data_IF_098687050657
#
_entry.id   IF_098687050657
#
_cell.length_a   1.000
_cell.length_b   1.000
_cell.length_c   1.000
_cell.angle_alpha   90.00
_cell.angle_beta   90.00
_cell.angle_gamma   90.00
#
_symmetry.space_group_name_H-M   'P 1'
#
loop_
_entity.id
_entity.type
_entity.pdbx_description
1 polymer ?
#
# COMPACT_ATOMS: atom_id res chain seq x y z
N UNK A 1 -0.74 -29.60 -8.36
CA UNK A 1 -1.00 -29.50 -6.56
C UNK A 1 -1.69 -28.51 -6.53
N UNK A 2 -2.89 -28.57 -6.33
CA UNK A 2 -3.75 -27.26 -5.87
C UNK A 2 -3.23 -26.29 -5.00
N UNK A 3 -2.50 -25.43 -5.39
CA UNK A 3 -1.86 -24.12 -4.32
C UNK A 3 -2.81 -23.87 -3.39
N UNK A 4 -2.64 -23.53 -2.57
CA UNK A 4 -3.60 -22.95 -1.18
C UNK A 4 -3.04 -22.42 0.08
N UNK A 5 -2.51 -20.83 -0.32
CA UNK A 5 -1.53 -20.33 0.74
C UNK A 5 -2.43 -19.72 1.78
N UNK A 6 -3.44 -19.38 1.72
CA UNK A 6 -4.07 -18.16 2.80
C UNK A 6 -6.10 -18.80 2.62
N UNK A 7 -6.78 -18.99 4.04
CA UNK A 7 -7.68 -19.50 4.03
C UNK A 7 -8.20 -17.97 4.45
N UNK A 8 -8.77 -16.63 3.98
CA UNK A 8 -9.19 -15.68 4.75
C UNK A 8 -10.72 -15.36 4.58
N UNK A 9 -11.15 -15.54 5.63
CA UNK A 9 -13.07 -15.39 5.82
C UNK A 9 -13.53 -13.81 6.43
N UNK A 10 -13.96 -12.94 5.45
CA UNK A 10 -14.54 -11.51 5.82
C UNK A 10 -16.07 -11.73 5.48
N UNK A 11 -16.60 -11.94 6.79
CA UNK A 11 -18.03 -12.02 7.03
C UNK A 11 -18.62 -10.58 6.89
N UNK A 12 -19.74 -10.11 6.88
CA UNK A 12 -20.59 -8.77 6.67
C UNK A 12 -20.38 -8.35 8.08
N UNK A 13 -20.35 -8.72 9.14
CA UNK A 13 -20.32 -8.12 10.06
C UNK A 13 -19.09 -7.67 10.73
N UNK A 14 -17.59 -8.93 10.18
CA UNK A 14 -16.40 -8.36 9.96
C UNK A 14 -16.51 -7.18 9.60
N UNK A 15 -16.72 -6.90 8.01
CA UNK A 15 -16.15 -6.17 7.34
C UNK A 15 -16.64 -4.91 7.54
N UNK A 16 -18.54 -4.46 8.09
CA UNK A 16 -18.56 -3.60 8.85
C UNK A 16 -17.94 -2.69 9.66
N UNK A 17 -17.31 -3.68 10.82
CA UNK A 17 -16.68 -3.01 12.13
C UNK A 17 -14.83 -2.99 11.34
N UNK A 18 -14.88 -3.28 10.49
CA UNK A 18 -13.35 -2.79 9.48
C UNK A 18 -13.26 -1.56 9.05
N UNK A 19 -14.45 -1.15 8.12
CA UNK A 19 -14.79 0.13 7.79
C UNK A 19 -15.28 1.06 9.00
N UNK A 20 -15.98 0.96 10.40
CA UNK A 20 -16.16 1.61 11.04
C UNK A 20 -14.55 2.00 11.82
N UNK A 21 -14.01 1.10 11.69
CA UNK A 21 -12.64 1.18 12.62
C UNK A 21 -11.59 2.66 12.14
N UNK A 22 -11.67 1.96 10.27
CA UNK A 22 -11.13 2.70 9.04
C UNK A 22 -11.58 4.04 9.64
N UNK A 23 -13.04 4.19 9.59
CA UNK A 23 -13.56 5.87 9.11
C UNK A 23 -13.19 6.72 10.46
N UNK A 24 -13.33 5.80 11.82
CA UNK A 24 -13.08 6.47 13.16
C UNK A 24 -11.52 6.75 13.20
N UNK A 25 -10.65 6.24 12.64
CA UNK A 25 -9.31 6.19 12.68
C UNK A 25 -8.94 7.73 11.66
N UNK A 26 -9.44 7.49 10.36
CA UNK A 26 -9.80 8.77 9.92
C UNK A 26 -9.71 9.85 10.57
N UNK A 27 -11.06 10.22 11.12
CA UNK A 27 -11.37 10.80 11.82
C UNK A 27 -10.40 11.85 13.25
N UNK A 28 -9.64 10.88 13.25
CA UNK A 28 -9.00 11.24 14.65
C UNK A 28 -7.45 12.03 13.68
N UNK A 29 -7.63 12.07 12.70
CA UNK A 29 -6.33 11.76 11.85
C UNK A 29 -6.92 13.17 10.55
N UNK A 30 -7.74 13.67 11.19
CA UNK A 30 -8.16 15.20 9.97
C UNK A 30 -7.11 16.07 9.27
N UNK A 31 -6.08 16.51 10.18
CA UNK A 31 -4.66 17.42 10.41
C UNK A 31 -4.03 16.58 9.59
N UNK A 32 -3.84 15.34 8.97
CA UNK A 32 -2.91 15.00 8.11
C UNK A 32 -2.78 15.88 6.70
N UNK A 33 -1.93 15.90 6.67
CA UNK A 33 -1.86 16.70 4.74
C UNK A 33 -1.28 15.51 3.73
N UNK A 34 -2.05 15.69 2.08
CA UNK A 34 -1.69 15.26 1.17
C UNK A 34 -0.42 15.80 0.57
N UNK A 35 0.68 15.19 0.14
CA UNK A 35 1.38 16.21 -0.75
C UNK A 35 1.42 15.37 -1.94
N UNK A 36 1.13 16.24 -3.30
CA UNK A 36 1.61 16.10 -4.82
C UNK A 36 2.69 15.35 -4.63
N UNK A 37 3.06 14.70 -5.86
CA UNK A 37 4.50 14.83 -6.32
C UNK A 37 5.28 15.88 -6.66
N UNK A 38 5.19 17.21 -7.11
CA UNK A 38 5.77 18.23 -6.89
C UNK A 38 6.18 19.17 -5.53
N UNK A 39 5.36 18.74 -4.89
CA UNK A 39 5.81 19.58 -3.43
C UNK A 39 6.43 18.33 -2.43
N UNK A 40 6.86 17.16 -2.97
CA UNK A 40 7.43 16.01 -2.32
C UNK A 40 8.87 16.86 -3.04
N UNK A 41 8.72 17.02 -4.27
CA UNK A 41 9.91 17.20 -4.64
C UNK A 41 11.20 18.11 -4.53
N UNK A 42 10.22 19.44 -4.03
CA UNK A 42 10.36 20.98 -3.69
C UNK A 42 10.93 20.88 -1.97
N UNK A 43 10.46 20.38 -1.33
CA UNK A 43 10.65 20.39 0.06
C UNK A 43 12.09 20.00 0.60
N UNK A 44 12.57 20.73 1.34
CA UNK A 44 13.68 20.22 1.78
C UNK A 44 13.70 18.79 3.14
N UNK A 45 14.25 18.27 2.55
CA UNK A 45 13.95 16.85 3.00
C UNK A 45 15.10 16.50 4.51
N UNK A 46 14.11 15.22 5.31
CA UNK A 46 14.80 15.39 6.56
C UNK A 46 15.01 13.87 6.40
N UNK A 47 16.34 13.41 6.23
CA UNK A 47 16.48 11.86 6.54
C UNK A 47 17.29 11.55 8.41
N UNK A 48 18.10 10.65 8.17
CA UNK A 48 18.57 10.01 9.88
C UNK A 48 19.47 11.09 9.98
N UNK A 49 20.43 11.35 9.27
CA UNK A 49 21.54 12.27 9.49
C UNK A 49 20.74 14.07 10.28
N UNK A 50 19.86 14.62 9.11
CA UNK A 50 19.49 15.68 8.90
C UNK A 50 18.47 15.65 10.62
N UNK A 51 18.00 14.78 10.74
CA UNK A 51 16.60 14.42 12.14
C UNK A 51 18.37 14.59 13.21
N UNK A 52 19.17 13.96 13.76
CA UNK A 52 19.85 14.21 14.74
C UNK A 52 20.15 15.52 14.39
N UNK A 53 20.17 16.31 13.81
CA UNK A 53 20.58 17.57 13.74
C UNK A 53 19.89 18.53 13.55
N UNK A 54 17.97 18.27 13.37
CA UNK A 54 17.06 19.35 13.90
C UNK A 54 16.69 18.81 15.02
N UNK A 55 16.64 17.55 15.90
CA UNK A 55 16.79 17.54 17.31
C UNK A 55 17.49 18.38 18.30
N UNK A 56 18.62 18.01 17.98
CA UNK A 56 20.03 18.90 18.55
C UNK A 56 19.48 20.24 18.38
N UNK A 57 18.98 21.20 17.20
CA UNK A 57 19.00 22.32 16.53
C UNK A 57 17.57 22.88 18.01
N UNK A 58 16.15 21.96 17.64
CA UNK A 58 14.66 22.31 18.51
C UNK A 58 15.35 22.45 20.37
N UNK A 59 16.38 21.44 20.81
CA UNK A 59 17.17 21.81 21.79
C UNK A 59 17.66 23.40 21.95
N UNK A 60 18.95 23.33 21.29
CA UNK A 60 19.91 24.40 21.50
C UNK A 60 19.33 25.79 21.33
N UNK A 61 18.33 25.97 20.10
CA UNK A 61 17.80 26.87 19.62
C UNK A 61 16.26 27.51 20.63
N UNK A 62 15.51 26.57 21.14
CA UNK A 62 14.91 27.23 22.34
C UNK A 62 15.59 27.23 23.93
N UNK A 63 16.66 26.74 24.46
CA UNK A 63 17.43 27.28 25.50
C UNK A 63 17.98 28.46 24.95
N UNK A 64 18.34 29.05 24.05
CA UNK A 64 18.91 29.93 23.78
C UNK A 64 17.54 30.85 22.78
N UNK A 65 16.41 30.95 23.09
CA UNK A 65 15.31 32.15 22.29
C UNK A 65 16.29 33.38 21.99
N UNK A 66 17.11 33.66 22.80
CA UNK A 66 17.11 35.32 22.86
C UNK A 66 18.23 35.75 21.29
N UNK A 67 19.18 34.35 20.91
CA UNK A 67 19.43 34.94 19.77
C UNK A 67 18.96 34.68 18.51
N UNK A 68 17.13 34.28 18.64
CA UNK A 68 16.35 33.95 17.45
C UNK A 68 15.85 35.76 17.08
N UNK A 69 15.03 35.67 16.15
CA UNK A 69 14.59 36.77 15.56
C UNK A 69 12.88 36.46 16.63
N UNK A 70 12.08 37.89 16.78
CA UNK A 70 11.43 37.97 17.74
C UNK A 70 9.99 37.04 16.87
N UNK A 71 10.33 36.98 15.48
CA UNK A 71 9.01 36.70 14.44
C UNK A 71 9.57 34.84 14.53
N UNK A 72 9.81 33.94 15.35
CA UNK A 72 10.74 32.81 15.35
C UNK A 72 9.56 32.20 16.69
N UNK A 73 8.64 31.42 16.26
CA UNK A 73 8.13 30.98 17.08
C UNK A 73 8.29 29.46 17.67
N UNK A 74 9.32 29.46 18.83
CA UNK A 74 10.09 28.57 19.54
C UNK A 74 8.64 26.73 20.07
N UNK A 75 7.76 27.66 20.42
CA UNK A 75 6.80 26.67 20.71
C UNK A 75 6.32 25.79 19.70
N UNK A 76 5.89 26.37 19.13
CA UNK A 76 5.47 25.82 17.09
C UNK A 76 6.74 24.71 17.14
N UNK A 77 7.43 25.11 16.78
CA UNK A 77 8.93 24.36 16.48
C UNK A 77 9.19 23.35 17.35
N UNK A 78 9.09 23.56 18.55
CA UNK A 78 8.82 22.77 19.52
C UNK A 78 8.04 21.53 19.31
N UNK A 79 6.90 21.87 18.98
CA UNK A 79 5.36 21.00 18.97
C UNK A 79 5.31 20.55 17.78
N UNK A 80 6.44 20.97 16.79
CA UNK A 80 6.22 20.67 15.20
C UNK A 80 7.08 18.74 15.53
N UNK A 81 8.48 18.75 16.55
CA UNK A 81 9.26 17.91 16.58
C UNK A 81 8.15 16.58 17.33
N UNK A 82 7.67 17.45 18.51
CA UNK A 82 6.54 16.31 19.35
C UNK A 82 5.70 15.55 18.49
N UNK A 83 4.76 15.95 17.81
CA UNK A 83 3.79 15.79 16.68
C UNK A 83 4.93 14.73 15.95
N UNK A 84 5.73 15.00 15.69
CA UNK A 84 6.63 13.95 14.51
C UNK A 84 6.97 12.93 15.43
N UNK A 85 7.38 12.87 16.54
CA UNK A 85 7.72 11.68 17.26
C UNK A 85 6.59 10.86 17.91
N UNK A 86 5.54 11.36 18.15
CA UNK A 86 3.76 11.17 18.34
C UNK A 86 3.62 9.97 16.85
N UNK A 87 3.67 10.67 15.81
CA UNK A 87 3.01 9.99 14.53
C UNK A 87 4.03 8.73 14.27
N UNK A 88 5.44 9.11 14.50
CA UNK A 88 5.49 8.08 13.65
C UNK A 88 5.88 6.17 14.36
N UNK A 89 5.42 6.12 15.58
CA UNK A 89 4.65 4.92 16.03
C UNK A 89 3.65 4.41 15.42
N UNK A 90 2.73 5.19 15.33
CA UNK A 90 1.31 4.97 14.55
C UNK A 90 1.64 4.93 13.34
N UNK A 91 2.35 5.00 12.37
CA UNK A 91 3.08 5.40 10.82
C UNK A 91 3.09 3.72 10.60
N UNK A 92 4.39 3.56 11.59
CA UNK A 92 4.80 1.71 11.49
C UNK A 92 3.48 0.64 11.95
N UNK A 93 3.04 1.17 12.38
CA UNK A 93 1.64 0.26 12.75
C UNK A 93 1.00 0.13 11.42
N UNK A 94 0.46 0.76 10.78
CA UNK A 94 -0.37 1.20 9.94
C UNK A 94 -0.10 0.54 8.49
N UNK A 95 1.61 0.74 8.54
CA UNK A 95 2.23 0.37 7.71
C UNK A 95 2.90 -1.15 7.54
N UNK A 96 3.00 -1.94 8.45
CA UNK A 96 3.12 -3.16 8.74
C UNK A 96 1.60 -4.08 9.09
N UNK A 97 0.46 -3.06 9.15
CA UNK A 97 -0.87 -3.92 8.23
C UNK A 97 -0.67 -3.80 7.10
N UNK A 98 -1.06 -2.76 6.32
CA UNK A 98 -0.59 -2.26 5.00
C UNK A 98 -0.05 -3.71 3.96
N UNK A 99 0.87 -4.35 4.95
CA UNK A 99 2.10 -4.90 4.26
C UNK A 99 1.28 -6.01 3.95
N UNK A 100 0.47 -6.68 5.47
CA UNK A 100 0.02 -7.87 5.24
C UNK A 100 -0.81 -8.19 4.43
N UNK A 101 -1.80 -7.22 4.62
CA UNK A 101 -2.60 -7.25 3.56
C UNK A 101 -2.51 -7.48 2.29
N UNK A 102 -1.43 -6.44 1.63
CA UNK A 102 -1.04 -6.54 0.59
C UNK A 102 -0.45 -7.95 0.38
N UNK A 103 0.13 -8.36 1.28
CA UNK A 103 0.75 -9.85 1.21
C UNK A 103 -0.22 -11.00 1.06
N UNK A 104 -1.47 -10.72 2.01
CA UNK A 104 -2.55 -11.63 1.77
C UNK A 104 -3.50 -11.67 0.82
N UNK A 105 -3.68 -10.20 -0.18
CA UNK A 105 -4.06 -10.30 -1.59
C UNK A 105 -3.42 -11.08 -2.40
N UNK A 106 -2.13 -10.70 -2.44
CA UNK A 106 -0.93 -11.27 -3.45
C UNK A 106 -0.87 -12.93 -3.45
N UNK A 107 -1.22 -13.50 -2.18
CA UNK A 107 -1.50 -15.11 -2.03
C UNK A 107 -2.73 -15.46 -2.26
N UNK A 108 -3.77 -14.53 -1.96
CA UNK A 108 -4.88 -14.86 -2.86
C UNK A 108 -5.24 -15.14 -3.68
N UNK A 109 -4.60 -14.19 -4.70
CA UNK A 109 -4.55 -13.79 -5.85
C UNK A 109 -3.68 -15.03 -6.61
N UNK A 110 -2.86 -15.16 -6.09
CA UNK A 110 -2.03 -16.76 -6.43
C UNK A 110 -2.88 -17.78 -6.02
N UNK A 111 -3.75 -18.04 -5.78
CA UNK A 111 -4.35 -19.62 -5.43
C UNK A 111 -5.61 -19.50 -6.25
N UNK A 112 -6.15 -18.27 -6.63
CA UNK A 112 -6.80 -18.43 -7.65
C UNK A 112 -6.23 -18.64 -9.06
N UNK A 113 -5.32 -17.85 -9.14
CA UNK A 113 -5.06 -18.01 -10.32
C UNK A 113 -4.36 -19.58 -11.07
N UNK A 114 -3.77 -19.93 -9.68
CA UNK A 114 -3.48 -21.70 -9.86
C UNK A 114 -4.98 -22.53 -10.05
N UNK A 115 -5.68 -21.92 -8.86
CA UNK A 115 -6.73 -23.25 -9.12
C UNK A 115 -7.25 -23.05 -10.58
N UNK A 116 -7.22 -21.84 -11.39
CA UNK A 116 -8.30 -21.37 -12.30
C UNK A 116 -7.59 -21.81 -13.63
N UNK A 117 -5.90 -22.23 -13.58
CA UNK A 117 -5.00 -22.70 -14.81
C UNK A 117 -5.23 -24.46 -14.31
N UNK A 118 -5.59 -24.67 -13.43
CA UNK A 118 -6.09 -26.14 -13.45
C UNK A 118 -7.25 -26.70 -13.79
N UNK A 119 -8.41 -25.47 -13.39
CA UNK A 119 -9.84 -25.91 -13.91
C UNK A 119 -10.21 -25.86 -15.53
N UNK A 120 -9.32 -24.77 -15.68
CA UNK A 120 -9.21 -24.41 -17.50
C UNK A 120 -8.46 -25.27 -18.19
N UNK A 121 -6.96 -26.21 -17.56
CA UNK A 121 -6.84 -27.53 -18.26
C UNK A 121 -7.56 -28.46 -17.67
N UNK A 122 -8.36 -28.80 -17.22
CA UNK A 122 -8.94 -29.84 -16.90
C UNK A 122 -10.33 -29.56 -18.12
N UNK A 123 -10.72 -28.80 -18.07
CA UNK A 123 -11.80 -28.63 -19.11
C UNK A 123 -11.09 -28.44 -20.99
N UNK A 124 -9.98 -28.53 -21.15
CA UNK A 124 -8.99 -28.69 -22.11
C UNK A 124 -9.51 -29.75 -22.84
N UNK A 125 -9.29 -31.01 -21.48
CA UNK A 125 -8.97 -32.64 -21.69
C UNK A 125 -10.15 -33.07 -21.74
N UNK A 126 -11.48 -32.90 -20.59
CA UNK A 126 -12.25 -33.61 -20.29
C UNK A 126 -13.65 -32.63 -21.17
N UNK A 127 -13.74 -31.44 -21.33
CA UNK A 127 -14.69 -30.58 -22.23
C UNK A 127 -14.67 -31.33 -23.65
N UNK A 128 -13.83 -31.76 -24.06
CA UNK A 128 -14.22 -31.71 -25.92
C UNK A 128 -15.07 -33.13 -26.17
N UNK A 129 -16.20 -32.93 -26.87
CA UNK A 129 -16.82 -33.45 -27.07
C UNK A 129 -18.39 -33.41 -26.01
N UNK A 130 -18.29 -32.39 -25.35
CA UNK A 130 -19.43 -32.27 -24.28
C UNK A 130 -19.92 -31.02 -24.37
N UNK A 131 -19.75 -30.46 -25.61
CA UNK A 131 -20.72 -29.14 -25.80
C UNK A 131 -19.96 -27.83 -25.03
N UNK A 132 -18.87 -28.36 -24.13
CA UNK A 132 -18.08 -26.83 -23.98
C UNK A 132 -17.34 -26.42 -24.12
N UNK A 133 -17.52 -25.88 -25.27
CA UNK A 133 -16.51 -25.54 -26.71
C UNK A 133 -16.47 -24.09 -26.51
N UNK A 134 -17.10 -23.28 -26.15
CA UNK A 134 -17.48 -22.11 -26.27
C UNK A 134 -17.20 -21.92 -24.84
N UNK A 135 -17.26 -22.74 -23.89
CA UNK A 135 -16.49 -22.48 -22.05
C UNK A 135 -14.74 -22.37 -22.39
N UNK A 136 -14.74 -22.98 -23.05
CA UNK A 136 -13.12 -23.22 -23.29
C UNK A 136 -12.13 -22.17 -24.22
N UNK A 137 -13.12 -21.75 -24.75
CA UNK A 137 -12.50 -20.41 -25.84
C UNK A 137 -12.82 -19.52 -25.23
N UNK A 138 -14.05 -19.00 -24.12
CA UNK A 138 -14.29 -17.82 -24.04
C UNK A 138 -12.71 -17.90 -22.37
N UNK A 139 -12.20 -18.36 -21.86
CA UNK A 139 -11.68 -18.88 -20.89
C UNK A 139 -9.64 -18.46 -21.53
N UNK A 140 -9.99 -19.33 -23.07
CA UNK A 140 -9.01 -19.04 -23.79
C UNK A 140 -8.40 -17.90 -24.36
N UNK A 141 -9.51 -16.84 -24.25
CA UNK A 141 -8.69 -15.95 -24.70
C UNK A 141 -7.92 -14.68 -24.53
N UNK A 142 -7.66 -15.15 -23.16
CA UNK A 142 -6.50 -14.34 -22.25
C UNK A 142 -4.91 -15.22 -23.52
N UNK A 143 -4.95 -16.46 -23.59
CA UNK A 143 -3.77 -16.84 -23.71
C UNK A 143 -3.80 -16.37 -25.69
N UNK A 144 -4.41 -16.15 -25.99
CA UNK A 144 -4.52 -16.04 -27.78
C UNK A 144 -4.19 -13.93 -28.29
N UNK A 145 -4.73 -13.51 -26.98
CA UNK A 145 -3.64 -11.91 -26.86
C UNK A 145 -2.05 -12.15 -26.41
N UNK A 146 -1.72 -12.71 -25.44
CA UNK A 146 -0.04 -13.42 -25.88
C UNK A 146 0.51 -13.40 -27.03
N UNK A 147 -0.17 -14.14 -27.67
CA UNK A 147 0.50 -14.42 -29.14
C UNK A 147 0.77 -13.14 -30.04
N UNK A 148 -0.33 -12.31 -29.95
CA UNK A 148 0.06 -10.61 -30.96
C UNK A 148 0.48 -9.86 -30.35
N UNK A 149 1.94 -10.46 -29.80
CA UNK A 149 3.07 -9.32 -29.83
C UNK A 149 4.24 -9.56 -30.04
N UNK A 150 4.95 -9.94 -30.99
CA UNK A 150 6.12 -9.81 -30.82
C UNK A 150 6.38 -8.80 -32.53
N UNK A 151 6.72 -7.53 -32.78
CA UNK A 151 6.78 -6.92 -33.88
C UNK A 151 8.21 -7.65 -34.42
N UNK A 152 8.32 -8.21 -35.64
CA UNK A 152 9.70 -8.37 -36.60
C UNK A 152 10.53 -6.83 -35.76
N UNK A 153 12.26 -7.59 -35.68
CA UNK A 153 12.86 -6.39 -35.92
C UNK A 153 13.58 -5.91 -37.16
N UNK A 154 13.21 -4.41 -37.12
CA UNK A 154 13.02 -3.82 -38.67
C UNK A 154 14.91 -4.26 -38.41
N UNK A 155 15.05 -4.97 -39.90
CA UNK A 155 16.65 -4.56 -39.96
C UNK A 155 17.23 -3.10 -40.55
#
# INVERSE_FOLDING_TARGET
MSQNRIALQLDVDRLNSLDAIITALEGQLTDLIGLSPDERRELTKMGDKSEAFCRQAVTVLADNAQVLPRNFDVDAYRADLAALDALRPRLARVQRLYERMADSEMALGSDLMVASLEGYALLKVAGRGEGLDALRQSLGARFDRKRRREPEPTA
#
